data_IF_619558542118
#
_entry.id   IF_619558542118
#
_cell.length_a   1.000
_cell.length_b   1.000
_cell.length_c   1.000
_cell.angle_alpha   90.00
_cell.angle_beta   90.00
_cell.angle_gamma   90.00
#
_symmetry.space_group_name_H-M   'P 1'
#
loop_
_entity.id
_entity.type
_entity.pdbx_description
1 polymer ?
#
# COMPACT_ATOMS: atom_id res chain seq x y z
N UNK A 1 -6.65 -20.36 -1.16
CA UNK A 1 -5.52 -19.58 -0.63
C UNK A 1 -4.75 -19.19 -2.19
N UNK A 2 -4.49 -17.82 -2.13
CA UNK A 2 -3.92 -17.85 -3.67
C UNK A 2 -2.47 -17.56 -3.48
N UNK A 3 -1.27 -18.05 -3.87
CA UNK A 3 -0.59 -18.33 -3.73
C UNK A 3 0.80 -17.49 -4.54
N UNK A 4 1.05 -16.52 -3.76
CA UNK A 4 2.28 -15.71 -3.92
C UNK A 4 3.47 -15.74 -3.66
N UNK A 5 4.30 -16.04 -4.33
CA UNK A 5 5.94 -16.50 -4.72
C UNK A 5 6.96 -15.12 -3.72
N UNK A 6 7.42 -15.23 -2.93
CA UNK A 6 8.22 -14.15 -2.31
C UNK A 6 9.77 -14.66 -2.13
N UNK A 7 10.58 -13.33 -2.94
CA UNK A 7 12.03 -13.56 -2.58
C UNK A 7 12.65 -12.38 -1.73
N UNK A 8 13.09 -13.07 -1.04
CA UNK A 8 13.85 -12.02 0.46
C UNK A 8 14.85 -11.27 -0.38
N UNK A 9 15.53 -9.77 -0.19
CA UNK A 9 16.49 -9.18 -0.52
C UNK A 9 16.79 -8.47 1.18
N UNK A 10 18.02 -9.37 1.26
CA UNK A 10 18.82 -8.73 2.84
C UNK A 10 17.74 -8.80 3.59
N UNK A 11 16.77 -9.58 3.71
CA UNK A 11 15.82 -9.36 4.66
C UNK A 11 15.96 -9.55 6.22
N UNK A 12 15.82 -8.90 7.14
CA UNK A 12 16.73 -9.00 8.49
C UNK A 12 15.84 -10.44 9.11
N UNK A 13 14.54 -10.84 8.93
CA UNK A 13 13.95 -11.30 9.77
C UNK A 13 13.73 -12.43 9.33
N UNK A 14 13.60 -13.56 10.42
CA UNK A 14 13.40 -14.89 10.31
C UNK A 14 12.05 -15.47 9.50
N UNK A 15 11.13 -15.10 9.80
CA UNK A 15 9.51 -15.54 9.69
C UNK A 15 8.72 -14.19 7.96
N UNK A 16 8.40 -15.17 6.53
CA UNK A 16 8.14 -14.11 5.96
C UNK A 16 6.23 -13.20 6.37
N UNK A 17 6.09 -12.06 6.42
CA UNK A 17 4.62 -11.59 6.95
C UNK A 17 3.70 -12.64 6.79
N UNK A 18 2.75 -12.66 8.08
CA UNK A 18 1.81 -13.43 8.66
C UNK A 18 0.47 -12.48 8.33
N UNK A 19 -0.88 -13.32 8.19
CA UNK A 19 -2.01 -12.92 8.98
C UNK A 19 -1.94 -12.91 10.18
N UNK A 20 -2.28 -12.20 11.46
CA UNK A 20 -2.00 -11.89 12.61
C UNK A 20 -3.69 -12.49 13.31
N UNK A 21 -4.83 -12.37 12.51
CA UNK A 21 -5.68 -13.29 12.62
C UNK A 21 -6.45 -13.81 11.65
N UNK A 22 -7.31 -15.08 11.85
CA UNK A 22 -8.05 -15.51 10.41
C UNK A 22 -8.81 -14.21 9.77
N UNK A 23 -9.29 -13.38 10.25
CA UNK A 23 -10.06 -12.35 9.84
C UNK A 23 -8.77 -11.01 8.80
N UNK A 24 -7.75 -11.31 9.54
CA UNK A 24 -7.21 -10.36 8.56
C UNK A 24 -7.07 -9.79 7.23
N UNK A 25 -7.61 -8.97 6.69
CA UNK A 25 -6.89 -8.63 5.44
C UNK A 25 -5.90 -8.25 4.91
N UNK A 26 -4.70 -7.86 5.64
CA UNK A 26 -3.88 -6.96 5.33
C UNK A 26 -2.30 -8.14 5.69
N UNK A 27 -1.42 -7.82 5.42
CA UNK A 27 -0.02 -8.50 5.84
C UNK A 27 0.89 -7.62 6.11
N UNK A 28 1.19 -6.93 7.27
CA UNK A 28 2.33 -6.13 8.12
C UNK A 28 3.57 -6.07 6.96
N UNK A 29 4.07 -5.23 6.94
CA UNK A 29 5.01 -4.61 5.89
C UNK A 29 5.83 -3.78 7.06
N UNK A 30 7.39 -4.64 7.26
CA UNK A 30 8.42 -3.83 7.84
C UNK A 30 9.20 -2.99 6.94
N UNK A 31 10.08 -1.91 8.07
CA UNK A 31 11.23 -1.45 7.79
C UNK A 31 12.61 -2.45 7.42
N UNK A 32 12.59 -2.48 6.49
CA UNK A 32 14.08 -3.53 6.57
C UNK A 32 14.73 -2.55 5.96
N UNK A 33 15.30 -1.82 7.16
CA UNK A 33 16.47 -1.13 7.44
C UNK A 33 17.64 -0.93 8.45
N UNK A 34 18.45 -0.57 8.42
CA UNK A 34 20.35 -1.04 9.12
C UNK A 34 19.88 -0.09 10.47
N UNK A 35 19.74 1.44 9.92
CA UNK A 35 19.62 2.89 11.27
C UNK A 35 18.57 3.19 11.16
N UNK A 36 17.38 4.22 12.01
CA UNK A 36 16.93 4.94 12.04
C UNK A 36 16.70 6.08 11.23
N UNK A 37 15.39 6.16 10.98
CA UNK A 37 15.10 7.16 10.05
C UNK A 37 14.25 7.99 10.81
N UNK A 38 14.42 9.34 10.35
CA UNK A 38 14.00 10.78 11.35
C UNK A 38 13.22 11.17 9.93
N UNK A 39 11.62 10.99 9.97
CA UNK A 39 10.78 11.73 9.22
C UNK A 39 10.20 12.91 9.67
N UNK A 40 10.44 14.25 9.14
CA UNK A 40 9.96 15.56 9.86
C UNK A 40 8.76 15.77 9.22
N UNK A 41 8.66 16.67 9.64
CA UNK A 41 6.81 17.00 9.24
C UNK A 41 6.59 17.45 7.67
N UNK A 42 5.92 16.60 7.29
CA UNK A 42 5.75 17.12 5.55
C UNK A 42 6.61 16.56 4.72
N UNK A 43 7.57 15.93 5.29
CA UNK A 43 9.01 14.55 4.64
C UNK A 43 8.08 13.47 3.65
N UNK A 44 8.74 12.90 3.24
CA UNK A 44 8.29 11.64 2.46
C UNK A 44 9.79 10.69 2.05
N UNK A 45 9.72 9.43 2.33
CA UNK A 45 10.93 8.83 2.08
C UNK A 45 10.39 7.28 1.73
N UNK A 46 11.33 6.33 1.01
CA UNK A 46 10.68 5.58 0.46
C UNK A 46 11.67 4.29 1.46
N UNK A 47 10.92 3.50 2.24
CA UNK A 47 11.69 2.71 3.15
C UNK A 47 11.46 1.33 2.09
N UNK A 48 12.63 0.28 2.38
CA UNK A 48 12.75 -0.77 1.82
C UNK A 48 12.19 -1.63 2.70
N UNK A 49 11.60 -2.68 2.26
CA UNK A 49 10.62 -3.88 2.95
C UNK A 49 11.67 -5.40 3.14
N UNK A 50 12.41 -5.22 2.33
CA UNK A 50 13.31 -6.40 1.69
C UNK A 50 12.87 -7.65 0.67
N UNK A 51 11.66 -7.44 0.26
CA UNK A 51 10.80 -8.36 0.18
C UNK A 51 10.35 -8.02 -1.28
N UNK A 52 11.07 -8.59 -2.71
CA UNK A 52 9.96 -8.81 -4.01
C UNK A 52 8.77 -9.88 -3.76
N UNK A 53 7.95 -9.88 -4.92
CA UNK A 53 7.26 -10.77 -5.63
C UNK A 53 6.67 -11.14 -6.51
N UNK A 54 5.79 -12.47 -6.46
CA UNK A 54 5.37 -12.69 -8.04
C UNK A 54 4.34 -12.98 -7.76
N UNK A 55 3.07 -12.30 -8.37
CA UNK A 55 1.66 -11.62 -7.88
C UNK A 55 1.43 -12.58 -9.41
N UNK A 56 0.07 -13.77 -9.07
CA UNK A 56 -0.58 -14.16 -10.38
C UNK A 56 -1.36 -13.55 -10.63
N UNK A 57 -1.42 -13.50 -12.30
CA UNK A 57 -2.30 -12.54 -12.97
C UNK A 57 -3.85 -12.68 -12.34
N UNK A 58 -4.42 -11.69 -13.14
CA UNK A 58 -5.71 -11.00 -12.37
C UNK A 58 -5.74 -10.56 -10.68
N UNK A 59 -4.72 -10.24 -10.01
CA UNK A 59 -3.90 -9.76 -8.80
C UNK A 59 -3.36 -8.75 -8.64
N UNK A 60 -3.29 -8.02 -7.98
CA UNK A 60 -2.56 -6.69 -7.33
C UNK A 60 -2.30 -7.08 -5.81
N UNK A 61 -0.92 -6.69 -5.68
CA UNK A 61 -0.84 -6.31 -4.38
C UNK A 61 -0.99 -4.50 -4.06
N UNK A 62 -2.21 -4.30 -2.69
CA UNK A 62 -1.89 -2.57 -2.56
C UNK A 62 -1.09 -2.90 -1.36
N UNK A 63 -0.57 -1.61 -1.49
CA UNK A 63 0.44 -1.21 0.07
C UNK A 63 -0.51 0.06 0.80
N UNK A 64 -0.89 -0.10 2.16
CA UNK A 64 -1.66 0.37 2.46
C UNK A 64 -1.13 1.12 3.84
N UNK A 65 -1.69 2.00 4.19
CA UNK A 65 -0.92 2.66 6.10
C UNK A 65 -1.35 1.67 6.84
N UNK A 66 -0.86 1.94 7.76
CA UNK A 66 -1.46 0.91 9.36
C UNK A 66 -2.43 1.73 10.19
N UNK A 67 -3.24 2.25 9.96
CA UNK A 67 -4.83 2.54 11.07
C UNK A 67 -4.17 3.54 12.93
N UNK A 68 -3.32 2.56 13.12
CA UNK A 68 -2.42 3.17 14.25
C UNK A 68 -1.79 3.82 14.12
N UNK A 69 -0.25 3.88 12.82
CA UNK A 69 0.53 4.83 12.72
C UNK A 69 -0.18 6.01 12.54
N UNK A 70 -1.07 6.20 11.75
CA UNK A 70 -2.03 7.17 10.92
C UNK A 70 -2.78 8.12 12.19
N UNK A 71 -3.69 7.19 12.88
CA UNK A 71 -4.50 8.07 14.04
C UNK A 71 -3.28 8.40 15.12
N UNK A 72 -2.02 7.82 15.06
CA UNK A 72 -1.45 8.57 16.37
C UNK A 72 -0.50 9.14 16.19
N UNK A 73 0.02 9.19 15.02
CA UNK A 73 1.56 9.85 14.79
C UNK A 73 1.41 10.23 12.93
N UNK A 74 0.03 10.88 12.39
CA UNK A 74 0.27 10.85 11.45
C UNK A 74 0.31 10.54 10.40
N UNK A 75 1.08 9.02 10.60
CA UNK A 75 2.05 8.44 9.10
C UNK A 75 1.22 8.01 8.03
N UNK A 76 1.29 8.22 7.15
CA UNK A 76 0.41 7.49 5.87
C UNK A 76 1.56 7.26 4.96
N UNK A 77 0.95 6.21 3.65
CA UNK A 77 1.80 6.05 2.73
C UNK A 77 1.23 6.87 1.80
N UNK A 78 1.80 7.54 0.97
CA UNK A 78 1.75 8.86 0.11
C UNK A 78 0.61 8.59 -0.89
N UNK A 79 1.15 7.51 -1.82
CA UNK A 79 0.45 6.96 -2.62
C UNK A 79 -0.95 5.93 -2.66
N UNK A 80 -1.29 5.80 -1.49
CA UNK A 80 -2.51 4.56 -0.62
C UNK A 80 -3.34 4.75 -1.37
N UNK A 81 -4.06 3.76 -1.94
CA UNK A 81 -3.37 2.21 -2.19
C UNK A 81 -2.34 2.23 -2.92
N UNK A 82 -1.39 2.29 -2.59
CA UNK A 82 -0.18 1.36 -3.32
C UNK A 82 -0.27 0.80 -4.06
N UNK A 83 -0.17 0.62 -5.62
CA UNK A 83 -0.02 -0.54 -6.59
C UNK A 83 1.03 -0.94 -6.82
N UNK A 84 1.12 -2.51 -6.57
CA UNK A 84 2.15 -3.79 -7.09
C UNK A 84 1.78 -4.56 -7.77
N UNK A 85 1.90 -4.40 -9.17
CA UNK A 85 1.46 -4.93 -10.04
C UNK A 85 2.24 -6.72 -10.22
N UNK A 86 1.15 -7.42 -10.59
CA UNK A 86 1.63 -8.69 -10.75
C UNK A 86 2.88 -8.68 -12.13
N UNK A 87 3.33 -8.03 -12.83
CA UNK A 87 4.69 -8.52 -13.28
C UNK A 87 5.80 -7.97 -12.91
N UNK A 88 5.60 -6.89 -11.96
CA UNK A 88 6.17 -6.02 -10.85
C UNK A 88 7.27 -6.86 -10.34
N UNK A 89 8.63 -7.34 -10.78
CA UNK A 89 10.21 -7.88 -9.96
C UNK A 89 10.81 -6.96 -8.94
N UNK A 90 10.54 -6.07 -8.94
CA UNK A 90 11.47 -5.01 -8.06
C UNK A 90 11.06 -5.80 -6.66
N UNK A 91 12.18 -4.66 -5.57
CA UNK A 91 11.55 -4.77 -4.54
C UNK A 91 10.31 -4.05 -3.63
N UNK A 92 9.25 -4.38 -3.07
CA UNK A 92 8.43 -3.73 -2.26
C UNK A 92 8.91 -2.79 -1.21
N UNK A 93 9.23 -1.13 -1.78
CA UNK A 93 9.32 -0.03 -0.52
C UNK A 93 7.96 0.48 -0.46
N UNK A 94 7.96 1.01 0.48
CA UNK A 94 7.05 2.28 1.07
C UNK A 94 7.12 3.53 0.87
N UNK A 95 6.20 4.01 0.59
CA UNK A 95 6.38 5.73 0.45
C UNK A 95 5.96 6.28 1.73
N UNK A 96 6.12 6.51 2.89
CA UNK A 96 5.80 6.90 3.89
C UNK A 96 6.06 8.41 3.77
N UNK A 97 5.21 9.21 4.36
CA UNK A 97 4.81 10.71 4.77
C UNK A 97 4.25 11.24 5.94
N UNK A 98 4.61 12.25 6.49
CA UNK A 98 4.86 12.58 7.93
C UNK A 98 4.02 13.64 7.93
N UNK A 99 2.82 13.48 8.29
CA UNK A 99 1.60 14.88 8.17
C UNK A 99 1.31 14.83 9.56
N UNK A 100 1.85 14.96 10.85
CA UNK A 100 1.56 15.35 11.83
C UNK A 100 3.07 16.93 12.05
N UNK A 101 2.63 17.29 13.01
CA UNK A 101 3.60 18.31 13.18
C UNK A 101 5.02 18.01 14.13
N UNK A 102 5.28 16.76 14.09
CA UNK A 102 6.55 16.32 15.22
C UNK A 102 7.23 15.67 14.13
N UNK A 103 8.76 15.71 14.49
CA UNK A 103 9.37 14.49 13.85
C UNK A 103 8.95 12.73 14.21
N UNK A 104 8.50 12.03 13.48
CA UNK A 104 8.33 10.74 13.57
C UNK A 104 9.79 9.35 13.06
N UNK A 105 9.85 8.86 14.12
CA UNK A 105 11.74 7.86 14.00
C UNK A 105 10.85 6.59 13.60
N UNK A 106 11.12 6.40 12.02
CA UNK A 106 11.34 4.97 11.86
C UNK A 106 12.50 4.23 12.01
N UNK A 107 11.66 2.89 12.75
CA UNK A 107 12.96 2.16 13.58
C UNK A 107 13.18 0.94 12.74
N UNK A 108 14.45 0.16 12.49
CA UNK A 108 14.76 -1.10 11.80
C UNK A 108 13.37 -2.17 12.51
N UNK A 109 12.83 -2.65 11.15
CA UNK A 109 12.17 -4.26 12.06
C UNK A 109 10.48 -3.24 12.63
N UNK A 110 10.51 -2.33 12.28
CA UNK A 110 8.95 -1.33 12.48
C UNK A 110 8.43 -1.86 11.48
N UNK A 111 6.65 -2.46 12.01
CA UNK A 111 5.74 -1.81 11.38
C UNK A 111 5.61 -0.96 10.76
N UNK A 112 5.49 -0.56 9.42
CA UNK A 112 5.23 0.37 8.45
C UNK A 112 4.41 0.35 7.93
N UNK A 113 4.08 -0.63 7.35
CA UNK A 113 1.89 -0.50 6.22
C UNK A 113 1.50 -1.44 6.35
N UNK A 114 1.04 -2.30 5.66
CA UNK A 114 0.42 -3.83 5.44
C UNK A 114 0.16 -3.37 3.79
N UNK A 115 0.15 -4.85 3.27
CA UNK A 115 -0.09 -5.35 2.28
C UNK A 115 -1.33 -6.05 1.82
N UNK A 116 -2.24 -5.61 1.00
CA UNK A 116 -3.22 -6.18 0.94
C UNK A 116 -3.84 -6.80 -0.61
N UNK A 117 -3.85 -8.37 -0.49
CA UNK A 117 -4.05 -9.08 -2.54
C UNK A 117 -5.40 -8.74 -2.73
N UNK A 118 -5.46 -8.50 -3.68
CA UNK A 118 -6.66 -7.83 -4.45
C UNK A 118 -6.45 -8.42 -5.61
N UNK A 119 -7.81 -8.76 -6.03
CA UNK A 119 -8.17 -9.24 -7.28
C UNK A 119 -8.64 -8.14 -8.34
N UNK A 120 -7.88 -8.21 -9.43
CA UNK A 120 -8.26 -6.80 -10.78
C UNK A 120 -8.92 -7.58 -11.78
N UNK A 121 -9.98 -6.56 -12.09
CA UNK A 121 -10.67 -6.49 -13.28
C UNK A 121 -9.84 -5.37 -14.55
N UNK A 122 -9.52 -6.27 -15.43
CA UNK A 122 -9.28 -5.71 -16.81
C UNK A 122 -10.66 -5.18 -17.66
N UNK A 123 -10.41 -3.87 -17.78
CA UNK A 123 -11.50 -2.75 -18.65
C UNK A 123 -10.75 -2.92 -20.17
N UNK A 124 -11.43 -2.77 -21.15
CA UNK A 124 -11.13 -2.41 -22.22
C UNK A 124 -12.87 -1.10 -22.51
N UNK A 125 -11.38 -0.44 -23.55
CA UNK A 125 -12.19 1.49 -23.42
C UNK A 125 -12.39 1.03 -24.76
N UNK A 126 -14.02 1.20 -25.04
CA UNK A 126 -14.90 1.79 -26.22
C UNK A 126 -15.03 2.87 -26.41
N UNK A 127 -14.30 3.77 -26.95
CA UNK A 127 -14.56 5.49 -27.92
C UNK A 127 -15.80 5.17 -28.41
N UNK A 128 -16.65 6.36 -27.47
CA UNK A 128 -18.34 6.65 -28.16
C UNK A 128 -18.56 8.17 -28.24
N UNK A 129 -19.13 8.52 -29.04
CA UNK A 129 -19.57 9.87 -29.25
C UNK A 129 -20.55 10.22 -28.47
N UNK A 130 -21.42 9.49 -27.96
CA UNK A 130 -22.23 9.38 -26.98
C UNK A 130 -22.53 8.95 -26.01
N UNK A 131 -22.72 8.79 -24.79
CA UNK A 131 -22.58 7.67 -23.63
C UNK A 131 -24.44 7.58 -23.45
N UNK A 132 -24.75 6.49 -22.94
CA UNK A 132 -25.78 6.21 -22.47
C UNK A 132 -26.29 7.22 -21.37
N UNK A 133 -28.03 7.33 -21.74
CA UNK A 133 -28.30 8.35 -20.42
C UNK A 133 -28.25 7.64 -19.26
N UNK A 134 -28.22 8.60 -18.19
CA UNK A 134 -28.79 7.68 -16.27
C UNK A 134 -29.47 8.96 -15.84
N UNK A 135 -30.19 8.32 -14.62
CA UNK A 135 -30.56 9.12 -14.04
C UNK A 135 -30.37 10.25 -13.55
N UNK A 136 -28.58 10.10 -12.78
CA UNK A 136 -27.98 11.18 -12.17
C UNK A 136 -26.82 12.27 -13.44
N UNK A 137 -27.13 11.53 -14.43
CA UNK A 137 -26.67 12.35 -15.78
C UNK A 137 -24.93 12.83 -15.18
N UNK A 138 -25.25 14.08 -15.81
CA UNK A 138 -23.43 14.89 -15.11
C UNK A 138 -22.97 15.26 -13.81
N UNK A 139 -24.40 14.98 -12.88
CA UNK A 139 -24.44 15.70 -11.55
C UNK A 139 -23.55 14.91 -10.65
N UNK A 140 -22.62 15.56 -10.28
CA UNK A 140 -21.25 15.54 -9.08
C UNK A 140 -20.87 16.40 -8.23
N UNK A 141 -19.85 16.29 -7.80
CA UNK A 141 -19.39 17.33 -6.67
C UNK A 141 -20.49 17.79 -5.94
N UNK A 142 -21.04 17.43 -5.21
CA UNK A 142 -22.09 17.52 -3.98
C UNK A 142 -23.52 17.80 -4.84
N UNK A 143 -23.44 17.55 -6.07
CA UNK A 143 -24.90 17.66 -6.61
C UNK A 143 -26.43 17.85 -5.94
N UNK A 144 -25.65 16.14 -4.99
CA UNK A 144 -26.95 15.72 -4.75
C UNK A 144 -27.48 16.25 -3.24
N UNK A 145 -26.48 17.53 -2.79
CA UNK A 145 -26.58 18.10 -1.81
C UNK A 145 -26.18 17.95 -0.28
N UNK A 146 -25.91 18.69 0.98
CA UNK A 146 -25.59 17.96 1.97
C UNK A 146 -26.83 16.54 2.97
#
# INVERSE_FOLDING_TARGET
>A
MVKILVKKINYKHKDLPKYETIGSSGLDLIANIDKEIILKPNERTLVPTGLSVAIPENYEIQVRPRSGLAAKNGISVLNTPGTVDADYRGEIKVILINLSLENFKIEPGQRIAQMVLCPVVKAELVEVDILPESVRGSGGFGSTGR
#
